data_IF_536098206687
#
_entry.id   IF_536098206687
#
_cell.length_a   1.000
_cell.length_b   1.000
_cell.length_c   1.000
_cell.angle_alpha   90.00
_cell.angle_beta   90.00
_cell.angle_gamma   90.00
#
_symmetry.space_group_name_H-M   'P 1'
#
loop_
_entity.id
_entity.type
_entity.pdbx_description
1 polymer ?
#
# COMPACT_ATOMS: atom_id res chain seq x y z
N UNK A 1 21.58 -43.68 -17.28
CA UNK A 1 20.40 -42.23 -17.34
C UNK A 1 19.64 -42.10 -18.23
N UNK A 2 18.46 -42.65 -18.72
CA UNK A 2 17.52 -42.69 -19.95
C UNK A 2 17.28 -41.10 -20.34
N UNK A 3 16.98 -41.16 -21.46
CA UNK A 3 16.08 -39.28 -22.22
C UNK A 3 15.00 -39.18 -21.40
N UNK A 4 14.19 -40.02 -20.86
CA UNK A 4 13.05 -40.07 -20.49
C UNK A 4 13.27 -39.75 -19.05
N UNK A 5 13.82 -40.01 -18.15
CA UNK A 5 14.56 -39.74 -17.30
C UNK A 5 14.94 -38.00 -16.50
N UNK A 6 15.54 -37.82 -18.14
CA UNK A 6 16.20 -36.58 -17.99
C UNK A 6 14.80 -35.56 -18.19
N UNK A 7 13.83 -36.13 -19.20
CA UNK A 7 12.63 -35.54 -18.88
C UNK A 7 12.05 -35.17 -17.93
N UNK A 8 11.91 -35.91 -17.29
CA UNK A 8 11.20 -36.33 -16.26
C UNK A 8 11.71 -35.18 -14.86
N UNK A 9 12.87 -35.09 -14.80
CA UNK A 9 13.60 -34.34 -14.00
C UNK A 9 13.69 -32.81 -14.32
N UNK A 10 13.48 -32.77 -15.82
CA UNK A 10 13.02 -31.13 -15.79
C UNK A 10 12.00 -31.04 -15.69
N UNK A 11 10.76 -31.87 -16.43
CA UNK A 11 9.29 -31.60 -15.73
C UNK A 11 9.25 -30.98 -14.69
N UNK A 12 9.74 -31.96 -13.48
CA UNK A 12 9.57 -31.67 -11.86
C UNK A 12 10.46 -30.66 -11.36
N UNK A 13 11.29 -30.07 -12.07
CA UNK A 13 12.07 -29.16 -11.75
C UNK A 13 11.13 -27.69 -12.11
N UNK A 14 10.66 -27.51 -13.01
CA UNK A 14 9.59 -26.35 -14.02
C UNK A 14 8.34 -26.71 -13.14
N UNK A 15 8.37 -27.50 -12.43
CA UNK A 15 6.43 -27.09 -11.84
C UNK A 15 6.94 -26.88 -10.56
N UNK A 16 7.82 -27.55 -9.80
CA UNK A 16 8.44 -26.74 -8.58
C UNK A 16 8.95 -25.49 -8.77
N UNK A 17 9.49 -24.71 -9.73
CA UNK A 17 10.24 -23.31 -9.79
C UNK A 17 8.37 -22.70 -9.86
N UNK A 18 7.33 -22.89 -11.00
CA UNK A 18 6.07 -22.17 -11.23
C UNK A 18 5.50 -22.19 -9.50
N UNK A 19 5.76 -23.02 -8.56
CA UNK A 19 5.26 -23.02 -7.58
C UNK A 19 5.95 -22.17 -6.55
N UNK A 20 7.04 -22.08 -6.54
CA UNK A 20 7.78 -20.73 -5.85
C UNK A 20 7.59 -19.77 -5.86
N UNK A 21 7.09 -18.91 -7.14
CA UNK A 21 6.93 -17.07 -7.17
C UNK A 21 5.38 -17.53 -6.47
N UNK A 22 4.40 -18.54 -6.74
CA UNK A 22 2.96 -18.24 -5.65
C UNK A 22 3.10 -17.91 -4.67
N UNK A 23 4.31 -18.60 -3.65
CA UNK A 23 4.23 -18.42 -2.33
C UNK A 23 5.40 -17.46 -1.84
N UNK A 24 5.92 -16.27 -2.90
CA UNK A 24 6.25 -15.09 -2.30
C UNK A 24 5.36 -13.94 -2.46
N UNK A 25 4.40 -14.26 -3.37
CA UNK A 25 3.45 -13.23 -3.59
C UNK A 25 2.13 -13.17 -2.21
N UNK A 26 1.89 -14.27 -1.74
CA UNK A 26 0.82 -14.22 -0.88
C UNK A 26 1.75 -13.84 0.60
N UNK A 27 2.86 -13.91 1.10
CA UNK A 27 3.65 -13.42 2.09
C UNK A 27 3.70 -11.83 2.52
N UNK A 28 3.54 -11.01 0.83
CA UNK A 28 3.58 -9.44 1.58
C UNK A 28 3.01 -8.92 1.87
N UNK A 29 1.22 -9.04 1.71
CA UNK A 29 0.39 -8.35 2.80
C UNK A 29 -0.16 -9.22 4.20
N UNK A 30 0.76 -10.41 4.38
CA UNK A 30 0.57 -10.81 5.80
C UNK A 30 1.60 -9.64 7.01
N UNK A 31 2.02 -8.76 7.12
CA UNK A 31 2.58 -7.93 7.54
C UNK A 31 1.95 -6.99 7.63
N UNK A 32 1.13 -6.68 7.09
CA UNK A 32 -0.03 -5.72 7.18
C UNK A 32 -1.45 -6.08 8.12
N UNK A 33 -2.24 -5.24 9.14
CA UNK A 33 -3.56 -5.58 9.30
C UNK A 33 -4.70 -5.25 8.61
N UNK A 34 -4.96 -6.14 7.75
CA UNK A 34 -6.54 -5.73 6.96
C UNK A 34 -7.73 -5.66 7.20
N UNK A 35 -7.76 -6.13 8.73
CA UNK A 35 -8.81 -5.97 9.41
C UNK A 35 -9.39 -4.58 10.03
N UNK A 36 -8.22 -3.65 10.22
CA UNK A 36 -7.93 -2.35 10.99
C UNK A 36 -8.23 -1.49 9.92
N UNK A 37 -8.50 -0.05 9.22
CA UNK A 37 -8.31 1.46 8.69
C UNK A 37 -8.03 1.84 9.69
N UNK A 38 -6.80 2.56 10.36
CA UNK A 38 -6.42 3.74 10.84
C UNK A 38 -6.35 4.44 9.81
N UNK A 39 -6.72 5.87 10.48
CA UNK A 39 -6.27 7.24 9.83
C UNK A 39 -5.22 8.30 10.79
N UNK A 40 -4.03 8.91 9.93
CA UNK A 40 -3.53 10.04 10.36
C UNK A 40 -3.21 10.96 9.69
N UNK A 41 -3.53 12.07 10.35
CA UNK A 41 -3.09 13.73 9.26
C UNK A 41 -1.15 14.58 9.35
N UNK A 42 -0.96 14.15 8.65
CA UNK A 42 0.27 14.76 8.01
C UNK A 42 0.83 15.61 7.18
N UNK A 43 2.21 16.08 6.93
CA UNK A 43 3.03 16.59 6.31
C UNK A 43 4.08 15.25 5.10
N UNK A 44 3.35 15.43 4.09
CA UNK A 44 4.52 14.74 2.77
C UNK A 44 5.85 14.85 3.14
N UNK A 45 6.58 14.22 3.03
CA UNK A 45 8.09 14.24 3.22
C UNK A 45 8.55 14.05 2.10
N UNK A 46 8.17 12.76 1.14
CA UNK A 46 8.85 12.31 0.26
C UNK A 46 7.53 11.36 -0.49
N UNK A 47 7.40 11.29 -1.79
CA UNK A 47 6.73 10.24 -2.58
C UNK A 47 8.45 9.34 -3.30
N UNK A 48 8.00 8.08 -3.16
CA UNK A 48 9.33 7.28 -3.03
C UNK A 48 8.57 6.18 -4.37
N UNK A 49 8.87 6.86 -5.52
CA UNK A 49 8.61 6.14 -7.00
C UNK A 49 9.59 5.17 -7.79
N UNK A 50 9.58 3.80 -7.14
CA UNK A 50 10.27 2.90 -7.39
C UNK A 50 9.62 1.29 -7.23
N UNK A 51 10.34 0.93 -8.07
CA UNK A 51 9.91 -1.05 -8.09
C UNK A 51 10.31 -1.70 -7.04
N UNK A 52 10.13 -2.65 -6.08
CA UNK A 52 8.71 -2.97 -6.69
C UNK A 52 7.53 -2.01 -6.69
N UNK A 53 7.25 -1.64 -5.28
CA UNK A 53 6.30 -1.18 -4.16
C UNK A 53 6.78 1.16 -4.66
N UNK A 54 5.84 1.38 -4.08
CA UNK A 54 5.83 3.22 -3.93
C UNK A 54 5.53 3.16 -2.67
N UNK A 55 6.40 4.42 -2.04
CA UNK A 55 6.00 3.88 -0.83
C UNK A 55 5.76 6.21 -0.67
N UNK A 56 4.94 6.23 0.24
CA UNK A 56 4.70 7.41 0.52
C UNK A 56 4.75 7.89 2.33
N UNK A 57 6.12 8.69 2.18
CA UNK A 57 6.67 8.95 3.45
C UNK A 57 5.91 10.32 3.97
N UNK A 58 5.52 10.51 4.92
CA UNK A 58 5.01 11.55 5.65
C UNK A 58 4.99 11.53 7.22
N UNK A 59 5.51 13.02 7.38
CA UNK A 59 5.90 13.34 9.02
C UNK A 59 4.47 13.71 9.85
N UNK A 60 4.59 12.29 10.61
CA UNK A 60 2.89 12.64 11.36
C UNK A 60 3.77 13.07 13.16
N UNK A 61 2.64 14.27 13.58
CA UNK A 61 2.91 14.88 14.89
C UNK A 61 2.92 13.58 15.98
N UNK A 62 4.01 13.15 16.45
CA UNK A 62 3.92 12.30 17.72
C UNK A 62 3.02 12.93 18.75
N UNK A 63 3.32 11.20 19.84
CA UNK A 63 1.81 11.40 20.69
C UNK A 63 2.59 12.41 21.73
N UNK A 64 3.30 12.69 21.87
CA UNK A 64 3.81 13.74 22.96
C UNK A 64 4.10 15.34 22.52
N UNK A 65 3.28 15.26 21.22
CA UNK A 65 3.10 16.55 20.73
C UNK A 65 4.63 17.99 20.64
N UNK A 66 5.42 17.06 20.97
CA UNK A 66 7.06 18.12 20.74
C UNK A 66 8.08 17.54 19.52
N UNK A 67 7.12 16.82 18.23
CA UNK A 67 8.14 16.55 17.09
C UNK A 67 6.96 15.59 16.44
N UNK A 68 7.98 14.64 15.39
CA UNK A 68 7.09 14.47 13.96
C UNK A 68 7.75 13.03 14.57
N UNK A 69 7.18 11.84 14.21
CA UNK A 69 7.41 10.53 13.79
C UNK A 69 6.98 10.26 12.20
N UNK A 70 8.37 9.63 11.69
CA UNK A 70 8.25 9.15 9.80
C UNK A 70 7.57 8.08 9.81
N UNK A 71 5.91 8.52 9.30
CA UNK A 71 5.85 7.13 8.91
C UNK A 71 5.89 6.53 7.40
N UNK A 72 5.84 5.22 6.99
CA UNK A 72 6.45 4.66 5.28
C UNK A 72 4.89 3.80 5.46
N UNK A 73 4.16 4.28 4.08
CA UNK A 73 3.01 3.97 3.86
C UNK A 73 3.18 3.05 2.26
N UNK A 74 3.54 1.89 2.14
CA UNK A 74 3.66 0.42 1.28
C UNK A 74 2.65 1.00 0.33
N UNK A 75 2.38 1.34 -1.04
CA UNK A 75 1.39 1.06 -2.15
C UNK A 75 1.82 0.56 -3.04
N UNK A 76 1.19 -0.11 -4.05
CA UNK A 76 1.52 -0.95 -5.46
C UNK A 76 2.55 -0.27 -6.25
N UNK A 77 2.97 -0.91 -7.19
CA UNK A 77 3.89 -0.88 -7.73
C UNK A 77 3.67 0.33 -8.83
N UNK A 78 4.50 0.95 -9.35
CA UNK A 78 4.72 2.27 -10.28
C UNK A 78 3.34 2.26 -11.72
N UNK A 79 3.68 0.96 -11.88
CA UNK A 79 2.60 0.58 -13.39
C UNK A 79 1.20 0.38 -13.16
N UNK A 80 0.86 -0.17 -11.85
CA UNK A 80 -0.66 -0.47 -11.06
C UNK A 80 -1.11 1.37 -10.97
N UNK A 81 0.07 1.95 -10.18
CA UNK A 81 -0.75 3.22 -9.47
C UNK A 81 -0.89 4.79 -10.76
N UNK A 82 -0.02 4.26 -12.00
CA UNK A 82 -0.23 5.24 -13.39
C UNK A 82 -1.50 4.33 -14.02
N UNK A 83 -1.65 3.64 -13.77
CA UNK A 83 -3.25 3.11 -14.41
C UNK A 83 -4.16 4.07 -13.53
N UNK A 84 -4.29 4.33 -12.27
CA UNK A 84 -5.09 5.18 -11.53
C UNK A 84 -4.49 6.46 -11.69
N UNK A 85 -3.87 6.74 -12.59
CA UNK A 85 -3.54 8.33 -12.75
C UNK A 85 -2.64 8.73 -11.52
N UNK A 86 -1.62 8.21 -11.22
CA UNK A 86 -0.77 8.86 -10.30
C UNK A 86 0.43 8.85 -10.98
N UNK A 87 1.21 9.22 -10.64
CA UNK A 87 2.61 9.92 -10.71
C UNK A 87 3.73 10.31 -10.16
N UNK A 88 4.96 10.18 -10.70
CA UNK A 88 6.03 10.81 -9.67
C UNK A 88 5.95 11.95 -9.18
N UNK A 89 4.96 13.06 -9.35
CA UNK A 89 4.30 14.18 -9.21
C UNK A 89 2.77 14.62 -8.53
N UNK A 90 2.61 13.22 -8.26
CA UNK A 90 0.86 13.18 -7.71
C UNK A 90 0.82 13.59 -6.24
N UNK A 91 1.74 13.65 -5.36
CA UNK A 91 2.04 14.91 -4.27
C UNK A 91 3.29 15.43 -4.43
N UNK A 92 3.64 16.51 -3.69
CA UNK A 92 4.79 17.55 -3.36
C UNK A 92 5.04 17.50 -1.89
N UNK A 93 6.78 17.72 -1.72
CA UNK A 93 6.73 17.56 -0.71
C UNK A 93 6.34 18.82 -0.15
N UNK A 94 6.19 18.75 1.37
CA UNK A 94 5.11 19.88 2.61
C UNK A 94 3.64 19.89 1.93
N UNK A 95 3.41 18.64 1.24
CA UNK A 95 1.49 18.92 1.20
C UNK A 95 1.16 18.11 2.28
N UNK A 96 -0.12 18.85 3.29
CA UNK A 96 -0.69 18.26 3.67
C UNK A 96 -1.95 17.17 3.45
N UNK A 97 -1.44 15.77 3.97
CA UNK A 97 -2.48 14.77 3.88
C UNK A 97 -3.08 14.28 4.91
N UNK A 98 -4.45 13.40 4.59
CA UNK A 98 -4.77 13.08 5.54
C UNK A 98 -4.62 11.43 5.14
N UNK A 99 -3.93 10.83 5.86
CA UNK A 99 -4.04 9.10 5.01
C UNK A 99 -4.55 7.91 5.78
N UNK A 100 -5.21 7.05 5.33
CA UNK A 100 -6.00 6.09 5.61
C UNK A 100 -4.74 4.73 4.90
N UNK A 101 -4.77 3.85 5.81
CA UNK A 101 -3.66 2.63 6.05
C UNK A 101 -4.15 1.52 6.73
N UNK A 102 -3.81 0.63 6.61
CA UNK A 102 -3.51 -0.87 7.20
C UNK A 102 -2.61 -0.83 8.05
N UNK A 103 -2.49 -1.09 9.29
CA UNK A 103 -1.15 -1.10 10.23
C UNK A 103 -0.41 -2.31 10.44
N UNK A 104 1.02 -1.58 10.77
CA UNK A 104 2.21 -3.14 10.15
C UNK A 104 1.49 -3.90 11.83
N UNK A 105 1.66 -4.95 11.68
CA UNK A 105 1.09 -6.54 12.39
C UNK A 105 2.17 -5.90 13.21
N UNK A 106 3.32 -5.44 13.57
CA UNK A 106 4.54 -5.28 14.69
C UNK A 106 4.68 -4.32 15.48
N UNK A 107 3.18 -3.45 15.15
CA UNK A 107 3.15 -2.11 15.82
C UNK A 107 4.35 -0.96 15.30
N UNK A 108 5.13 -0.98 14.01
CA UNK A 108 5.91 -0.07 13.35
C UNK A 108 5.01 0.74 13.19
N UNK A 109 5.74 2.25 12.98
CA UNK A 109 5.16 3.13 12.58
C UNK A 109 4.74 2.93 10.47
N UNK A 110 3.36 3.08 10.22
CA UNK A 110 3.33 3.31 8.58
C UNK A 110 2.29 2.26 8.96
N UNK A 111 2.80 1.42 7.46
CA UNK A 111 1.42 0.29 6.84
C UNK A 111 1.35 0.48 5.40
N UNK A 112 0.16 -0.07 5.32
CA UNK A 112 -0.21 -0.48 3.90
C UNK A 112 -1.42 0.91 3.51
N UNK A 113 -0.92 1.65 2.17
CA UNK A 113 -1.47 2.78 1.69
C UNK A 113 -3.00 2.83 1.33
N UNK A 114 -4.05 3.07 1.62
CA UNK A 114 -5.41 2.68 1.64
C UNK A 114 -5.59 3.80 0.27
N UNK A 115 -5.81 5.26 1.14
CA UNK A 115 -6.35 6.24 0.12
C UNK A 115 -5.53 7.73 1.28
N UNK A 116 -5.15 8.89 0.52
CA UNK A 116 -5.30 9.71 1.23
C UNK A 116 -6.27 10.51 0.47
N UNK A 117 -6.33 11.78 1.37
CA UNK A 117 -7.21 13.33 0.69
C UNK A 117 -6.56 13.94 1.49
N UNK A 118 -6.41 15.26 0.42
CA UNK A 118 -5.80 16.51 0.31
C UNK A 118 -6.69 17.65 1.31
N UNK A 119 -5.70 18.54 1.19
CA UNK A 119 -6.42 20.11 1.80
C UNK A 119 -8.19 20.29 1.72
N UNK A 120 -7.79 20.08 -0.05
CA UNK A 120 -9.13 20.49 -0.94
C UNK A 120 -10.19 19.55 -1.01
N UNK A 121 -9.96 18.52 -0.44
CA UNK A 121 -10.86 17.25 -0.29
C UNK A 121 -10.77 16.48 -1.26
N UNK A 122 -9.99 16.59 -2.28
CA UNK A 122 -9.40 15.33 -3.23
C UNK A 122 -8.68 14.01 -2.90
N UNK A 123 -9.80 13.20 -3.19
CA UNK A 123 -9.10 12.09 -2.50
C UNK A 123 -8.68 10.64 -3.92
N UNK A 124 -7.44 10.46 -3.36
CA UNK A 124 -6.38 9.24 -4.37
C UNK A 124 -6.27 8.14 -3.67
N UNK A 125 -7.00 7.40 -4.29
CA UNK A 125 -6.95 6.00 -4.10
C UNK A 125 -5.91 5.25 -3.96
N UNK A 126 -4.97 4.28 -3.26
CA UNK A 126 -4.09 3.26 -3.77
C UNK A 126 -4.45 2.38 -4.44
N UNK A 127 -3.18 1.36 -4.32
CA UNK A 127 -3.29 -0.09 -5.30
C UNK A 127 -3.87 -1.09 -4.50
N UNK A 128 -4.48 -0.88 -3.80
CA UNK A 128 -4.59 -2.16 -3.07
C UNK A 128 -5.70 -1.47 -1.70
N UNK A 129 -6.68 -1.16 -1.86
CA UNK A 129 -8.14 -1.05 -0.93
C UNK A 129 -8.89 -2.32 -0.50
N UNK A 130 -9.69 -2.26 0.61
CA UNK A 130 -10.63 -3.43 1.35
C UNK A 130 -11.63 -4.01 -0.31
N UNK A 131 -11.10 -4.78 -0.89
CA UNK A 131 -11.82 -5.17 -1.63
C UNK A 131 -13.00 -6.43 -0.83
N UNK A 132 -13.88 -5.86 -0.58
CA UNK A 132 -15.03 -6.70 -0.31
C UNK A 132 -15.01 -8.10 -0.76
N UNK A 133 -15.39 -9.14 -0.36
CA UNK A 133 -14.94 -10.89 -0.62
C UNK A 133 -15.73 -10.39 -1.98
N UNK A 134 -16.57 -9.65 -2.30
CA UNK A 134 -17.31 -9.81 -3.78
C UNK A 134 -16.26 -8.61 -4.56
N UNK A 135 -15.43 -8.22 -4.78
CA UNK A 135 -14.35 -7.43 -5.44
C UNK A 135 -15.06 -5.85 -5.12
N UNK A 136 -16.06 -5.34 -4.73
CA UNK A 136 -16.66 -4.15 -4.84
C UNK A 136 -16.02 -3.07 -3.51
N UNK A 137 -16.28 -1.69 -4.11
CA UNK A 137 -14.81 -1.37 -2.98
C UNK A 137 -16.11 -0.80 -2.37
N UNK A 138 -16.08 -0.85 -0.74
CA UNK A 138 -17.04 -0.46 0.21
C UNK A 138 -17.14 0.95 -0.21
N UNK A 139 -18.48 1.18 0.32
CA UNK A 139 -19.19 2.65 -0.10
C UNK A 139 -18.05 3.51 0.12
N UNK A 140 -18.24 4.94 -0.07
CA UNK A 140 -17.72 5.86 0.44
C UNK A 140 -18.47 6.63 1.71
N UNK A 141 -17.76 6.83 2.72
CA UNK A 141 -18.52 7.41 4.00
C UNK A 141 -18.96 8.71 3.14
N UNK A 142 -19.89 9.06 4.07
CA UNK A 142 -20.49 10.42 4.07
C UNK A 142 -19.50 11.65 4.28
N UNK A 143 -19.85 12.46 3.11
CA UNK A 143 -18.94 13.34 3.59
C UNK A 143 -19.42 14.02 4.98
N UNK A 144 -18.54 14.06 5.80
CA UNK A 144 -18.43 14.92 7.02
C UNK A 144 -19.48 16.27 7.01
N UNK A 145 -20.42 16.36 7.61
CA UNK A 145 -20.99 16.97 7.71
C UNK A 145 -20.71 18.65 8.15
N UNK A 146 -20.44 19.06 7.73
CA UNK A 146 -19.52 20.83 8.18
C UNK A 146 -20.91 21.28 9.43
N UNK A 147 -20.26 21.29 10.30
CA UNK A 147 -21.20 22.11 11.53
C UNK A 147 -21.04 23.77 10.80
N UNK A 148 -22.17 24.42 11.03
CA UNK A 148 -22.11 25.62 10.96
C UNK A 148 -21.45 26.18 12.35
#
# INVERSE_FOLDING_TARGET
>A
MTVFDRARQVLVVAVLLVFADAAAAHHSYAMFDGTRTLTVKGTLAKLEWMNPHVFVWVYVPNAAQNGFDLYAFENGSPNVLTRRGWSKTTFAPGEALTIEYWPLTDGRTGGHFVQATRADGTVLQGAGGPRGVDGTLPPTPPAAASTP
#
